data_IF_283323802547
#
_entry.id   IF_283323802547
#
_cell.length_a   1.000
_cell.length_b   1.000
_cell.length_c   1.000
_cell.angle_alpha   90.00
_cell.angle_beta   90.00
_cell.angle_gamma   90.00
#
_symmetry.space_group_name_H-M   'P 1'
#
loop_
_entity.id
_entity.type
_entity.pdbx_description
1 polymer ?
#
# COMPACT_ATOMS: atom_id res chain seq x y z
N UNK A 1 17.29 -0.64 -29.32
CA UNK A 1 16.53 -1.16 -28.00
C UNK A 1 15.38 -0.39 -27.19
N UNK A 2 14.23 -0.78 -27.03
CA UNK A 2 13.36 0.02 -26.68
C UNK A 2 14.03 -0.18 -25.00
N UNK A 3 14.58 1.22 -24.62
CA UNK A 3 15.18 1.04 -23.07
C UNK A 3 13.57 1.29 -22.07
N UNK A 4 13.31 0.01 -21.22
CA UNK A 4 11.87 -0.02 -20.43
C UNK A 4 12.18 1.49 -19.42
N UNK A 5 11.77 2.27 -19.64
CA UNK A 5 11.33 3.22 -18.70
C UNK A 5 10.29 3.06 -17.83
N UNK A 6 10.66 2.78 -16.03
CA UNK A 6 9.26 3.19 -15.63
C UNK A 6 8.60 4.21 -15.49
N UNK A 7 7.80 4.71 -15.71
CA UNK A 7 6.76 6.14 -15.76
C UNK A 7 6.79 6.55 -13.98
N UNK A 8 7.62 7.24 -13.69
CA UNK A 8 7.35 7.47 -12.20
C UNK A 8 6.19 8.23 -11.99
N UNK A 9 5.47 8.94 -12.85
CA UNK A 9 4.19 9.49 -12.63
C UNK A 9 2.72 8.26 -12.26
N UNK A 10 3.48 7.40 -13.52
CA UNK A 10 2.35 6.22 -13.28
C UNK A 10 2.39 5.38 -11.73
N UNK A 11 3.86 4.92 -11.35
CA UNK A 11 4.05 4.26 -10.35
C UNK A 11 3.29 4.98 -9.14
N UNK A 12 3.52 6.28 -8.88
CA UNK A 12 3.35 7.04 -7.90
C UNK A 12 1.77 7.28 -7.94
N UNK A 13 0.64 7.26 -9.53
CA UNK A 13 -0.42 7.18 -9.37
C UNK A 13 -0.95 5.40 -8.72
N UNK A 14 -0.37 4.37 -9.06
CA UNK A 14 -0.68 2.90 -8.55
C UNK A 14 -0.13 3.01 -7.03
N UNK A 15 0.43 3.75 -6.57
CA UNK A 15 0.65 4.02 -5.04
C UNK A 15 -0.58 3.98 -4.23
N UNK A 16 -0.68 5.27 -5.17
CA UNK A 16 -1.79 6.27 -4.02
C UNK A 16 -3.07 5.45 -3.93
N UNK A 17 -3.50 4.52 -5.35
CA UNK A 17 -4.62 3.69 -5.44
C UNK A 17 -4.31 2.81 -4.10
N UNK A 18 -2.97 2.44 -4.09
CA UNK A 18 -3.03 1.03 -3.33
C UNK A 18 -3.53 1.26 -1.58
N UNK A 19 -2.78 2.13 -1.70
CA UNK A 19 -3.19 3.73 -0.31
C UNK A 19 -4.39 3.11 0.15
N UNK A 20 -5.05 4.04 -0.96
CA UNK A 20 -6.95 4.15 -0.75
C UNK A 20 -7.46 3.33 -0.58
N UNK A 21 -7.06 1.96 -1.04
CA UNK A 21 -7.56 0.70 -1.24
C UNK A 21 -7.33 -0.03 0.30
N UNK A 22 -6.23 -0.09 0.63
CA UNK A 22 -5.61 -0.47 1.88
C UNK A 22 -6.57 0.15 3.17
N UNK A 23 -6.65 1.46 3.06
CA UNK A 23 -7.58 2.35 4.47
C UNK A 23 -8.93 2.04 4.20
N UNK A 24 -9.60 1.98 2.89
CA UNK A 24 -11.15 1.26 2.71
C UNK A 24 -11.49 -0.01 3.52
N UNK A 25 -10.27 -0.67 2.93
CA UNK A 25 -10.68 -2.19 3.42
C UNK A 25 -10.25 -2.18 4.78
N UNK A 26 -9.57 -1.60 5.63
CA UNK A 26 -9.34 -1.72 6.95
C UNK A 26 -10.50 -0.91 7.57
N UNK A 27 -11.26 -0.19 7.21
CA UNK A 27 -12.53 0.55 7.55
C UNK A 27 -13.87 -0.52 7.90
N UNK A 28 -13.32 -1.65 6.33
CA UNK A 28 -14.73 -2.47 6.44
C UNK A 28 -14.02 -3.57 7.01
N UNK A 29 -13.31 -3.99 7.47
CA UNK A 29 -12.53 -4.89 8.77
C UNK A 29 -13.23 -4.81 9.64
N UNK A 30 -12.83 -3.64 10.12
CA UNK A 30 -13.37 -2.66 11.85
C UNK A 30 -14.61 -2.35 11.94
N UNK A 31 -15.43 -2.68 11.07
CA UNK A 31 -16.62 -2.36 11.22
C UNK A 31 -17.47 -4.01 11.20
N UNK A 32 -16.81 -4.74 10.34
CA UNK A 32 -16.96 -6.39 10.53
C UNK A 32 -16.84 -6.60 11.79
N UNK A 33 -15.45 -6.48 12.65
CA UNK A 33 -14.84 -6.27 13.89
C UNK A 33 -16.25 -6.22 15.29
N UNK A 34 -16.47 -5.02 14.66
CA UNK A 34 -17.32 -4.17 15.66
C UNK A 34 -18.44 -4.67 15.47
N UNK A 35 -19.21 -5.48 14.61
CA UNK A 35 -20.69 -6.02 14.35
C UNK A 35 -20.45 -7.41 15.31
N UNK A 36 -18.97 -7.82 15.44
CA UNK A 36 -19.39 -9.36 15.62
C UNK A 36 -18.96 -8.96 17.33
N UNK A 37 -18.13 -7.53 17.80
CA UNK A 37 -18.26 -7.36 19.35
C UNK A 37 -19.53 -6.98 19.62
N UNK A 38 -20.61 -6.87 19.10
CA UNK A 38 -21.98 -6.71 19.18
C UNK A 38 -23.19 -7.37 19.53
N UNK A 39 -22.48 -8.64 19.40
CA UNK A 39 -23.36 -10.01 19.08
C UNK A 39 -23.25 -10.99 20.13
N UNK A 40 -22.34 -9.92 21.17
CA UNK A 40 -22.36 -10.82 22.88
C UNK A 40 -21.85 -12.06 22.83
N UNK A 41 -21.78 -12.82 24.23
CA UNK A 41 -21.45 -13.56 24.39
C UNK A 41 -21.81 -15.22 24.19
N UNK A 42 -23.07 -14.95 23.08
CA UNK A 42 -23.47 -16.36 22.44
C UNK A 42 -22.46 -16.13 21.24
N UNK A 43 -21.36 -15.52 20.38
CA UNK A 43 -20.31 -15.32 19.73
C UNK A 43 -19.13 -16.24 20.49
N UNK A 44 -19.01 -16.34 21.74
CA UNK A 44 -18.00 -16.55 22.60
C UNK A 44 -17.05 -17.69 22.74
N UNK A 45 -17.48 -18.39 21.62
CA UNK A 45 -16.30 -19.87 21.23
C UNK A 45 -15.76 -19.72 20.03
N UNK A 46 -15.43 -21.07 19.69
CA UNK A 46 -14.71 -20.99 18.05
C UNK A 46 -15.15 -20.01 17.12
N UNK A 47 -15.93 -19.79 16.70
CA UNK A 47 -16.33 -18.69 16.35
C UNK A 47 -15.56 -17.86 16.10
N UNK A 48 -15.31 -16.82 17.68
CA UNK A 48 -14.86 -15.52 18.10
C UNK A 48 -13.33 -15.70 18.16
N UNK A 49 -12.82 -16.91 18.54
CA UNK A 49 -11.24 -17.21 18.42
C UNK A 49 -11.08 -17.43 17.04
N UNK A 50 -11.70 -17.92 15.53
CA UNK A 50 -11.53 -17.50 14.52
C UNK A 50 -11.06 -16.01 13.77
N UNK A 51 -12.47 -15.17 14.08
CA UNK A 51 -12.02 -14.05 14.05
C UNK A 51 -11.39 -13.28 14.62
N UNK A 52 -10.45 -13.38 15.67
CA UNK A 52 -9.27 -12.64 16.17
C UNK A 52 -8.33 -13.04 15.52
N UNK A 53 -8.31 -14.54 14.97
CA UNK A 53 -6.83 -14.98 14.50
C UNK A 53 -7.35 -14.25 13.11
N UNK A 54 -8.09 -14.17 12.27
CA UNK A 54 -7.96 -13.77 11.54
C UNK A 54 -8.44 -12.04 10.65
N UNK A 55 -8.69 -11.80 11.84
CA UNK A 55 -8.24 -9.76 11.96
C UNK A 55 -6.60 -9.87 12.55
N UNK A 56 -6.21 -10.81 13.47
CA UNK A 56 -4.82 -10.44 13.37
C UNK A 56 -3.70 -11.06 12.32
N UNK A 57 -3.66 -11.91 11.26
CA UNK A 57 -3.44 -12.18 10.19
C UNK A 57 -3.60 -10.83 9.05
N UNK A 58 -4.40 -10.54 8.99
CA UNK A 58 -5.44 -9.54 8.18
C UNK A 58 -4.19 -8.05 8.30
N UNK A 59 -4.10 -7.29 9.89
CA UNK A 59 -3.62 -6.59 10.51
C UNK A 59 -1.97 -6.78 9.95
N UNK A 60 -1.32 -7.80 9.83
CA UNK A 60 0.07 -8.21 9.80
C UNK A 60 0.36 -8.02 8.26
N UNK A 61 -1.06 -8.43 7.42
CA UNK A 61 -1.00 -8.57 5.80
C UNK A 61 -0.93 -7.00 5.70
N UNK A 62 -1.65 -6.10 6.23
CA UNK A 62 -1.91 -4.75 6.05
C UNK A 62 -0.56 -3.62 6.23
N UNK A 63 -0.31 -4.23 7.36
CA UNK A 63 1.38 -3.65 7.74
C UNK A 63 1.92 -3.54 6.62
N UNK A 64 2.52 -5.54 6.16
CA UNK A 64 3.29 -5.65 4.75
C UNK A 64 3.14 -5.49 3.54
N UNK A 65 2.11 -4.63 3.76
CA UNK A 65 1.45 -4.11 1.98
C UNK A 65 1.84 -2.44 1.93
N UNK A 66 1.55 -2.10 3.69
CA UNK A 66 1.91 -0.29 3.64
C UNK A 66 3.82 0.03 3.79
N UNK A 67 4.47 -0.90 4.14
CA UNK A 67 5.77 -0.91 4.15
C UNK A 67 5.92 -1.06 2.91
N UNK A 68 5.74 -1.88 2.22
CA UNK A 68 5.82 -2.39 0.59
C UNK A 68 5.82 -0.73 -0.13
N UNK A 69 4.08 -0.41 -0.14
CA UNK A 69 4.49 0.61 -0.47
C UNK A 69 5.09 2.00 -0.53
N UNK A 70 5.29 1.93 0.98
CA UNK A 70 6.33 3.19 1.15
C UNK A 70 7.52 3.17 0.72
N UNK A 71 8.25 1.82 0.36
CA UNK A 71 9.31 1.88 -0.39
C UNK A 71 9.26 1.48 -1.69
N UNK A 72 8.43 1.41 -2.41
CA UNK A 72 7.90 1.48 -4.19
C UNK A 72 7.89 3.14 -3.97
N UNK A 73 7.60 4.11 -3.14
CA UNK A 73 7.71 5.55 -3.32
C UNK A 73 8.61 5.95 -3.04
N UNK A 74 9.60 5.46 -2.20
CA UNK A 74 10.79 6.31 -2.45
C UNK A 74 11.55 5.67 -3.43
N UNK A 75 11.60 4.60 -4.26
CA UNK A 75 12.24 4.12 -5.38
C UNK A 75 11.61 4.82 -6.36
N UNK A 76 10.23 5.31 -6.72
CA UNK A 76 9.66 6.25 -7.87
C UNK A 76 10.49 7.43 -7.74
N UNK A 77 10.75 7.97 -6.13
CA UNK A 77 10.96 9.14 -5.97
C UNK A 77 12.59 9.54 -6.65
N UNK A 78 13.47 8.38 -5.80
CA UNK A 78 14.53 8.51 -6.65
C UNK A 78 14.70 8.50 -8.09
N UNK A 79 14.18 7.63 -8.50
CA UNK A 79 14.17 7.60 -9.73
C UNK A 79 13.95 8.99 -10.87
N UNK A 80 12.63 9.59 -10.26
CA UNK A 80 12.55 10.97 -10.82
C UNK A 80 13.94 11.60 -10.55
N UNK A 81 14.14 11.87 -9.46
CA UNK A 81 15.29 12.77 -9.48
C UNK A 81 16.82 12.46 -10.48
N UNK A 82 16.59 11.15 -10.44
CA UNK A 82 17.97 10.16 -11.07
C UNK A 82 17.70 10.85 -12.73
N UNK A 83 16.22 10.53 -13.01
CA UNK A 83 16.10 10.79 -14.47
C UNK A 83 15.96 12.34 -14.77
N UNK A 84 15.33 13.14 -13.92
CA UNK A 84 15.35 14.50 -14.13
C UNK A 84 17.04 15.01 -14.49
N UNK A 85 17.32 14.87 -13.67
CA UNK A 85 18.49 15.44 -13.08
C UNK A 85 19.87 14.83 -14.34
N UNK A 86 19.41 13.74 -15.12
CA UNK A 86 20.44 12.90 -16.31
C UNK A 86 19.66 13.78 -17.97
N UNK A 87 18.40 14.22 -17.39
CA UNK A 87 17.95 15.07 -18.85
C UNK A 87 18.38 16.34 -18.81
N UNK A 88 18.31 17.31 -17.48
CA UNK A 88 19.12 18.22 -17.08
C UNK A 88 20.31 18.70 -17.40
N UNK A 89 21.76 17.34 -17.09
CA UNK A 89 22.72 17.34 -17.46
C UNK A 89 23.27 17.20 -18.62
N UNK A 90 22.77 16.35 -19.32
CA UNK A 90 22.57 16.11 -20.96
C UNK A 90 22.19 17.23 -21.94
N UNK A 91 20.91 18.04 -21.20
CA UNK A 91 20.37 19.71 -21.52
C UNK A 91 21.65 20.50 -21.97
N UNK A 92 22.47 20.81 -20.79
CA UNK A 92 23.23 21.95 -20.22
C UNK A 92 24.74 21.52 -20.90
N UNK A 93 24.55 19.86 -21.48
CA UNK A 93 26.06 19.80 -22.28
C UNK A 93 25.92 19.85 -23.61
N UNK A 94 24.50 20.01 -24.17
CA UNK A 94 24.67 20.61 -25.96
C UNK A 94 23.91 21.49 -25.57
N UNK A 95 23.84 22.46 -25.17
CA UNK A 95 23.24 23.85 -25.23
C UNK A 95 24.79 24.73 -24.98
#
# INVERSE_FOLDING_TARGET
MSEFSVNPAALAAVIDRMTAFDSDLEAHLAQAAGSVARLGSSWYGDAGEAERSAQAQWNEGAREMREALARLRQIAEGAHENYSSAASKNHQMWS
#
